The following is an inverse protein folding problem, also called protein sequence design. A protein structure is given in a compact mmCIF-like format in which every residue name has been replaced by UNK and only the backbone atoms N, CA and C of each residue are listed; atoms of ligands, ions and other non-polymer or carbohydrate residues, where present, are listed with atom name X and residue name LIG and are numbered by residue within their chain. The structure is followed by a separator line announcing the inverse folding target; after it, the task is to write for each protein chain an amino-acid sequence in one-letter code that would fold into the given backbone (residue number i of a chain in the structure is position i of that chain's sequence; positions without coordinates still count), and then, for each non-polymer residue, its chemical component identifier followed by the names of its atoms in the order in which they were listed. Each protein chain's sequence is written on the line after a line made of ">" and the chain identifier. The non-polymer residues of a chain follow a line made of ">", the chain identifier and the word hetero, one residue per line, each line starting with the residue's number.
data_IF_211050027854
#
_entry.id   IF_211050027854
#
_cell.length_a   1.000
_cell.length_b   1.000
_cell.length_c   1.000
_cell.angle_alpha   90.00
_cell.angle_beta   90.00
_cell.angle_gamma   90.00
#
_symmetry.space_group_name_H-M   'P 1'
#
loop_
_entity.id
_entity.type
_entity.pdbx_description
1 polymer ?
#
# COMPACT_ATOMS: atom_id res chain seq x y z
N UNK A 1 5.16 18.55 3.74
CA UNK A 1 5.08 17.38 3.29
C UNK A 1 3.91 17.00 2.29
N UNK A 2 3.57 16.61 1.80
CA UNK A 2 2.45 16.21 0.68
C UNK A 2 2.02 14.50 1.15
N UNK A 3 0.21 14.85 1.70
CA UNK A 3 -0.10 13.23 2.08
C UNK A 3 -1.73 13.74 2.84
N UNK A 4 -2.39 12.62 2.73
CA UNK A 4 -3.47 13.38 3.76
C UNK A 4 -3.07 13.30 5.59
N UNK A 5 -3.75 13.77 6.08
CA UNK A 5 -3.71 14.07 7.61
C UNK A 5 -4.11 12.66 8.05
N UNK A 6 -3.60 11.81 8.79
CA UNK A 6 -4.72 10.28 9.10
C UNK A 6 -5.08 10.37 10.48
N UNK A 7 -6.04 10.40 10.97
CA UNK A 7 -6.23 10.61 12.28
C UNK A 7 -6.14 9.06 12.87
N UNK A 8 -5.31 9.27 14.30
CA UNK A 8 -5.20 8.10 14.76
C UNK A 8 -5.87 8.24 15.88
N UNK A 9 -6.51 7.43 16.43
CA UNK A 9 -7.23 6.33 17.95
C UNK A 9 -6.01 5.82 18.76
N UNK A 10 -5.63 6.50 20.08
CA UNK A 10 -4.85 5.78 21.30
C UNK A 10 -5.66 4.05 21.31
N UNK A 11 -4.39 3.44 22.45
CA UNK A 11 -5.60 2.01 22.98
C UNK A 11 -4.80 0.87 22.59
N UNK A 12 -3.86 1.11 22.13
CA UNK A 12 -3.37 -0.45 21.64
C UNK A 12 -1.83 -0.41 22.71
N UNK A 13 -1.85 -1.81 23.37
CA UNK A 13 -0.79 -2.51 24.00
C UNK A 13 0.29 -2.88 23.46
N UNK A 14 1.24 -2.97 23.74
CA UNK A 14 2.50 -3.98 23.41
C UNK A 14 2.27 -5.29 24.24
N UNK A 15 2.30 -6.78 23.28
CA UNK A 15 2.06 -8.23 23.93
C UNK A 15 3.87 -8.32 23.75
N UNK A 16 4.15 -9.66 24.16
CA UNK A 16 4.96 -10.22 24.31
C UNK A 16 5.06 -11.43 22.91
N UNK A 17 6.11 -11.65 22.50
CA UNK A 17 6.14 -12.50 21.13
C UNK A 17 5.25 -13.98 21.22
N UNK A 18 4.38 -13.75 22.04
CA UNK A 18 3.87 -15.83 22.14
C UNK A 18 2.50 -15.01 21.62
N UNK A 19 2.42 -13.51 21.48
CA UNK A 19 0.73 -13.04 21.11
C UNK A 19 0.98 -12.81 19.27
N UNK A 20 2.49 -12.61 18.95
CA UNK A 20 2.22 -12.21 17.54
C UNK A 20 1.70 -13.55 16.79
N UNK A 21 0.93 -13.38 15.76
CA UNK A 21 0.30 -13.39 14.24
C UNK A 21 1.00 -14.76 14.00
N UNK A 22 0.69 -15.80 13.55
CA UNK A 22 1.25 -17.36 12.63
C UNK A 22 1.83 -16.16 11.45
N UNK A 23 3.10 -17.15 11.09
CA UNK A 23 3.15 -16.46 9.98
C UNK A 23 2.67 -17.04 8.39
N UNK A 24 2.34 -15.94 7.49
CA UNK A 24 1.83 -16.22 6.04
C UNK A 24 0.69 -15.95 6.28
N UNK A 25 0.20 -14.92 7.05
CA UNK A 25 -0.95 -13.97 6.79
C UNK A 25 -0.30 -12.47 6.36
N UNK A 26 0.31 -12.05 5.95
CA UNK A 26 0.59 -10.82 5.19
C UNK A 26 0.58 -11.55 3.56
N UNK A 27 0.09 -10.54 3.05
CA UNK A 27 0.48 -9.83 1.46
C UNK A 27 1.65 -10.81 0.59
N UNK A 28 1.82 -11.49 0.04
CA UNK A 28 3.20 -11.45 -0.95
C UNK A 28 3.43 -11.19 -2.21
N UNK A 29 4.26 -9.68 -1.94
CA UNK A 29 4.25 -9.67 -3.48
C UNK A 29 4.57 -9.93 -4.40
N UNK A 30 4.74 -11.69 -4.39
CA UNK A 30 5.03 -12.43 -5.65
C UNK A 30 3.95 -12.83 -6.03
N UNK A 31 2.84 -12.63 -5.52
CA UNK A 31 1.27 -13.69 -6.33
C UNK A 31 0.63 -12.22 -7.11
N UNK A 32 -0.78 -12.95 -7.10
CA UNK A 32 -1.58 -12.06 -8.23
C UNK A 32 -2.60 -11.62 -7.34
N UNK A 33 -3.98 -10.89 -8.22
CA UNK A 33 -5.12 -10.48 -7.43
C UNK A 33 -5.50 -11.34 -6.70
N UNK A 34 -6.07 -13.04 -7.13
CA UNK A 34 -6.63 -13.42 -6.12
C UNK A 34 -5.97 -13.70 -4.94
N UNK A 35 -4.60 -13.85 -4.07
CA UNK A 35 -4.23 -13.77 -3.47
C UNK A 35 -4.15 -12.59 -2.72
N UNK A 36 -4.07 -11.63 -3.79
CA UNK A 36 -4.57 -10.14 -2.60
C UNK A 36 -5.83 -10.14 -2.10
N UNK A 37 -7.22 -10.51 -3.08
CA UNK A 37 -8.20 -10.49 -2.87
C UNK A 37 -8.89 -11.76 -1.43
N UNK A 38 -7.69 -13.07 -1.11
CA UNK A 38 -7.99 -14.02 -0.16
C UNK A 38 -6.96 -13.39 0.95
N UNK A 39 -6.59 -12.39 1.04
CA UNK A 39 -5.61 -11.74 2.19
C UNK A 39 -6.68 -10.47 3.09
N UNK A 40 -6.77 -9.78 2.19
CA UNK A 40 -7.71 -8.44 2.36
C UNK A 40 -8.92 -8.93 2.47
N UNK A 41 -9.61 -9.58 1.86
CA UNK A 41 -11.41 -9.77 2.19
C UNK A 41 -11.37 -10.50 3.77
N UNK A 42 -10.85 -11.64 3.84
CA UNK A 42 -10.60 -12.13 5.27
C UNK A 42 -10.24 -11.07 6.38
N UNK A 43 -9.77 -9.73 6.29
CA UNK A 43 -9.41 -8.47 6.88
C UNK A 43 -10.72 -7.47 6.94
N UNK A 44 -12.35 -7.72 5.86
CA UNK A 44 -12.99 -7.27 5.39
C UNK A 44 -12.78 -5.94 4.87
N UNK A 45 -11.94 -6.00 3.44
CA UNK A 45 -11.15 -4.62 2.61
C UNK A 45 -11.96 -4.93 1.99
N UNK A 46 -12.42 -4.09 0.85
CA UNK A 46 -12.71 -4.75 -0.58
C UNK A 46 -11.97 -4.24 -1.29
N UNK A 47 -12.16 -4.07 -2.78
CA UNK A 47 -11.38 -4.31 -3.78
C UNK A 47 -10.74 -2.66 -3.69
N UNK A 48 -11.67 -1.94 -3.53
CA UNK A 48 -11.56 -0.19 -3.63
C UNK A 48 -10.35 -0.11 -2.86
N UNK A 49 -10.45 -0.89 -1.41
CA UNK A 49 -9.77 -0.67 -0.08
C UNK A 49 -8.43 -1.06 -0.58
N UNK A 50 -8.31 -2.50 -1.34
CA UNK A 50 -7.04 -2.78 -1.54
C UNK A 50 -6.02 -1.69 -2.62
N UNK A 51 -6.97 -1.42 -3.61
CA UNK A 51 -5.96 -0.65 -4.67
C UNK A 51 -5.65 0.65 -3.62
N UNK A 52 -6.53 1.13 -2.83
CA UNK A 52 -6.04 2.37 -1.95
C UNK A 52 -4.93 2.05 -0.86
N UNK A 53 -5.05 1.10 -0.05
CA UNK A 53 -3.96 0.50 0.47
C UNK A 53 -2.78 0.57 -0.30
N UNK A 54 -2.62 -0.61 -1.61
CA UNK A 54 -1.53 -0.30 -2.57
C UNK A 54 -0.40 0.87 -3.09
N UNK A 55 -1.31 2.21 -2.72
CA UNK A 55 -0.87 3.17 -2.60
C UNK A 55 0.34 4.19 -1.47
N UNK A 56 0.40 2.99 -0.91
CA UNK A 56 2.05 2.87 0.15
C UNK A 56 3.07 2.86 -0.30
N UNK A 57 3.02 1.92 -1.43
CA UNK A 57 4.38 1.87 -2.60
C UNK A 57 4.19 3.23 -2.77
N UNK A 58 4.26 4.32 -2.93
CA UNK A 58 4.45 5.69 -3.28
C UNK A 58 5.62 6.06 -2.56
N UNK A 59 5.47 5.19 -1.01
CA UNK A 59 6.65 5.46 -0.02
C UNK A 59 7.83 4.44 -0.14
N UNK A 60 9.24 4.56 0.36
CA UNK A 60 10.16 4.16 0.65
C UNK A 60 10.54 2.77 -1.00
N UNK A 61 11.73 1.75 -0.54
CA UNK A 61 12.19 0.98 -1.62
C UNK A 61 12.31 -0.69 -1.14
N UNK A 62 12.50 -1.47 -1.92
CA UNK A 62 12.70 -2.32 -1.76
C UNK A 62 13.92 -2.78 -1.55
N UNK A 63 14.64 -4.13 -0.61
CA UNK A 63 15.98 -4.27 -0.41
C UNK A 63 16.22 -5.65 -0.43
N UNK A 64 17.21 -6.06 -1.36
CA UNK A 64 17.01 -7.28 -1.58
C UNK A 64 17.90 -8.08 -0.09
N UNK A 65 18.21 -7.62 0.61
CA UNK A 65 18.55 -8.31 2.24
C UNK A 65 17.36 -8.28 3.03
N UNK A 66 16.49 -7.40 2.91
CA UNK A 66 15.06 -7.54 3.42
C UNK A 66 13.84 -8.24 2.81
N UNK A 67 13.25 -8.16 1.86
CA UNK A 67 12.25 -8.27 1.05
C UNK A 67 12.60 -9.37 -0.39
N UNK A 68 13.76 -9.35 -0.43
CA UNK A 68 14.76 -9.83 -1.76
C UNK A 68 14.48 -9.24 -2.81
N UNK A 69 13.43 -8.19 -3.03
CA UNK A 69 12.74 -7.65 -4.34
C UNK A 69 13.95 -6.29 -3.76
N UNK A 70 14.44 -5.33 -5.33
CA UNK A 70 15.31 -4.28 -4.96
C UNK A 70 14.39 -2.92 -5.93
N UNK A 71 14.56 -2.03 -5.17
CA UNK A 71 14.34 -0.47 -5.86
C UNK A 71 13.08 0.26 -5.54
N UNK A 72 12.60 1.53 -5.96
CA UNK A 72 11.61 2.16 -5.86
C UNK A 72 10.77 2.08 -6.50
N UNK A 73 9.21 2.12 -5.67
CA UNK A 73 8.23 1.96 -6.88
C UNK A 73 8.25 3.53 -7.87
N UNK A 74 8.78 4.54 -7.22
CA UNK A 74 8.40 6.41 -7.75
C UNK A 74 9.85 6.61 -7.86
N UNK A 75 9.95 7.89 -8.51
CA UNK A 75 11.18 8.61 -8.18
C UNK A 75 11.45 9.37 -7.09
N UNK A 76 10.44 9.41 -6.40
CA UNK A 76 10.38 10.41 -5.35
C UNK A 76 9.69 9.43 -3.92
N UNK A 77 10.31 8.23 -3.25
CA UNK A 77 10.53 7.83 -2.54
C UNK A 77 9.88 8.02 -0.93
N UNK A 78 10.06 9.60 -0.50
CA UNK A 78 10.04 10.27 0.73
C UNK A 78 9.12 10.81 0.29
N UNK A 79 8.06 11.23 -0.73
CA UNK A 79 6.30 11.80 -1.23
C UNK A 79 5.20 10.80 -1.23
N UNK A 80 4.20 11.30 -0.65
CA UNK A 80 3.08 10.10 -0.53
C UNK A 80 2.66 11.11 -1.61
N UNK A 81 2.45 10.68 -2.85
CA UNK A 81 1.50 10.93 -3.95
C UNK A 81 1.00 9.77 -4.57
N UNK A 82 -0.16 10.67 -5.95
CA UNK A 82 -0.84 9.28 -6.25
C UNK A 82 0.27 8.76 -7.45
N UNK A 83 1.82 8.88 -7.55
CA UNK A 83 2.48 8.71 -8.48
C UNK A 83 2.59 7.23 -8.72
N UNK A 84 2.26 6.74 -7.94
CA UNK A 84 2.49 5.10 -7.75
C UNK A 84 0.86 4.46 -8.84
N UNK A 85 0.16 5.46 -8.95
CA UNK A 85 -0.75 4.39 -10.17
C UNK A 85 -0.47 4.98 -11.32
N UNK A 86 0.16 6.43 -11.19
CA UNK A 86 0.61 7.08 -12.72
C UNK A 86 1.20 6.09 -13.62
N UNK A 87 2.63 5.63 -12.41
CA UNK A 87 3.87 4.88 -12.92
C UNK A 87 2.72 3.35 -13.35
N UNK A 88 1.99 3.08 -12.79
CA UNK A 88 1.36 1.85 -13.10
C UNK A 88 0.71 1.88 -14.60
N UNK A 89 0.05 2.99 -15.00
CA UNK A 89 -0.90 3.01 -15.71
C UNK A 89 0.40 3.38 -17.34
N UNK A 90 1.02 4.79 -17.04
CA UNK A 90 1.50 4.82 -18.05
C UNK A 90 3.02 4.53 -18.49
N UNK A 91 3.42 3.88 -17.43
CA UNK A 91 4.64 3.45 -17.95
C UNK A 91 5.14 1.99 -18.34
N UNK A 92 6.22 1.96 -19.01
CA UNK A 92 6.20 0.73 -19.97
C UNK A 92 6.67 -0.60 -18.65
N UNK A 93 6.42 -1.30 -18.49
CA UNK A 93 7.23 -1.99 -17.27
C UNK A 93 7.49 -3.64 -18.39
N UNK A 94 9.09 -4.21 -17.96
CA UNK A 94 9.37 -5.33 -18.52
C UNK A 94 10.40 -5.64 -17.72
N UNK A 95 10.17 -7.18 -17.41
CA UNK A 95 10.78 -7.79 -16.14
C UNK A 95 12.17 -7.48 -16.02
N UNK A 96 12.73 -7.60 -14.72
CA UNK A 96 14.35 -7.00 -14.83
C UNK A 96 14.82 -8.90 -14.91
N UNK A 97 16.24 -8.25 -15.21
CA UNK A 97 16.82 -9.53 -15.61
C UNK A 97 18.30 -9.47 -14.62
N UNK A 98 18.09 -10.19 -13.77
CA UNK A 98 19.12 -10.53 -12.45
C UNK A 98 18.60 -11.66 -11.48
N UNK A 99 19.09 -11.96 -10.87
CA UNK A 99 19.22 -13.06 -9.73
C UNK A 99 18.43 -13.40 -8.97
N UNK A 100 17.50 -12.11 -8.40
CA UNK A 100 16.61 -12.42 -7.65
C UNK A 100 15.03 -12.43 -7.96
N UNK A 101 14.28 -12.11 -7.19
CA UNK A 101 12.93 -12.64 -7.87
C UNK A 101 11.89 -11.80 -8.65
N UNK A 102 11.13 -12.47 -9.46
CA UNK A 102 10.38 -11.75 -10.26
C UNK A 102 10.24 -10.83 -10.09
N UNK A 103 10.27 -9.70 -10.48
CA UNK A 103 9.68 -8.42 -10.48
C UNK A 103 9.77 -7.53 -11.74
N UNK A 104 9.23 -6.33 -11.78
CA UNK A 104 9.26 -5.37 -13.19
C UNK A 104 10.13 -4.16 -12.87
N UNK A 105 10.82 -3.78 -13.51
CA UNK A 105 11.19 -2.77 -13.81
C UNK A 105 10.60 -1.73 -15.15
N UNK A 106 10.99 -0.56 -15.04
CA UNK A 106 10.77 0.55 -15.67
C UNK A 106 11.44 0.54 -17.32
N UNK A 107 11.08 0.23 -18.14
CA UNK A 107 11.58 0.16 -19.39
C UNK A 107 12.86 0.89 -19.95
N UNK A 108 12.25 2.18 -20.05
CA UNK A 108 13.31 3.55 -19.93
C UNK A 108 14.34 3.88 -18.75
N UNK A 109 14.38 3.82 -17.71
CA UNK A 109 15.71 4.50 -16.62
C UNK A 109 15.98 3.26 -16.13
N UNK A 110 15.34 1.75 -16.18
CA UNK A 110 16.08 0.58 -15.09
C UNK A 110 15.86 1.34 -13.60
N UNK A 111 14.86 2.67 -13.42
CA UNK A 111 15.33 3.33 -11.95
C UNK A 111 13.96 3.02 -10.81
N UNK A 112 13.35 2.39 -11.07
CA UNK A 112 11.80 2.51 -10.41
C UNK A 112 11.26 0.77 -10.78
N UNK A 113 10.66 0.48 -10.20
CA UNK A 113 10.12 -1.57 -10.22
C UNK A 113 8.63 -0.98 -9.75
N UNK A 114 8.30 -2.22 -10.29
CA UNK A 114 6.75 -2.86 -9.32
C UNK A 114 6.73 -4.48 -9.17
N UNK A 115 6.15 -4.67 -8.02
CA UNK A 115 5.99 -6.31 -7.75
C UNK A 115 5.07 -6.75 -8.42
N UNK A 116 5.04 -8.18 -8.79
CA UNK A 116 3.81 -9.26 -9.35
C UNK A 116 2.70 -8.50 -8.72
N UNK A 117 2.80 -7.94 -7.57
CA UNK A 117 1.16 -8.27 -6.89
C UNK A 117 0.70 -6.72 -7.38
N UNK A 118 1.92 -5.38 -7.61
CA UNK A 118 1.27 -4.51 -7.87
C UNK A 118 0.46 -4.52 -9.15
N UNK A 119 1.39 -5.02 -10.18
CA UNK A 119 1.02 -5.62 -11.69
C UNK A 119 -0.61 -6.16 -11.59
N UNK A 120 -0.64 -6.69 -11.00
CA UNK A 120 -2.21 -7.83 -10.87
C UNK A 120 -2.91 -6.54 -10.52
N UNK A 121 -2.67 -5.11 -10.04
CA UNK A 121 -3.89 -4.45 -10.24
C UNK A 121 -4.16 -3.76 -10.95
N UNK A 122 -3.42 -3.72 -12.50
CA UNK A 122 -3.38 -3.28 -13.85
C UNK A 122 -3.98 -3.63 -14.96
N UNK A 123 -3.63 -5.67 -14.57
CA UNK A 123 -4.16 -6.31 -14.82
C UNK A 123 -5.97 -7.02 -14.54
N UNK A 124 -5.97 -6.93 -13.48
CA UNK A 124 -7.07 -7.27 -13.10
C UNK A 124 -8.73 -6.23 -13.49
N UNK A 125 -9.32 -6.42 -14.25
CA UNK A 125 -10.40 -5.15 -14.28
C UNK A 125 -11.27 -4.31 -13.14
N UNK A 126 -11.61 -5.53 -12.17
CA UNK A 126 -11.96 -4.19 -11.09
C UNK A 126 -11.03 -3.81 -10.52
N UNK A 127 -9.78 -4.35 -10.37
CA UNK A 127 -9.16 -3.32 -9.24
C UNK A 127 -8.51 -1.93 -10.29
N UNK A 128 -8.26 -2.24 -11.66
CA UNK A 128 -7.80 -1.48 -12.77
C UNK A 128 -9.06 0.11 -13.04
N UNK A 129 -10.46 -0.54 -12.46
CA UNK A 129 -11.02 1.12 -12.23
C UNK A 129 -10.65 1.93 -10.93
N UNK A 130 -10.35 1.68 -10.19
CA UNK A 130 -9.61 1.93 -9.26
C UNK A 130 -8.53 2.83 -9.34
N UNK A 131 -7.56 2.10 -9.91
CA UNK A 131 -6.04 2.26 -10.48
C UNK A 131 -6.24 3.61 -11.11
N UNK A 132 -7.15 3.57 -11.95
CA UNK A 132 -7.12 4.85 -13.06
C UNK A 132 -7.84 5.88 -12.22
N UNK A 133 -8.87 6.01 -11.24
CA UNK A 133 -9.54 6.54 -10.73
C UNK A 133 -8.33 7.64 -9.69
N UNK A 134 -7.51 6.78 -9.37
CA UNK A 134 -6.54 7.63 -8.42
C UNK A 134 -5.08 7.92 -9.39
N UNK A 135 -4.98 7.23 -10.36
CA UNK A 135 -3.99 7.71 -11.17
C UNK A 135 -4.49 9.44 -12.04
N UNK A 136 -5.29 9.66 -11.77
CA UNK A 136 -6.57 11.02 -12.58
C UNK A 136 -6.33 11.87 -11.43
N UNK A 137 -6.90 11.63 -9.99
CA UNK A 137 -7.14 12.56 -9.18
C UNK A 137 -6.59 11.70 -7.49
N UNK A 138 -5.37 13.00 -7.35
CA UNK A 138 -4.63 12.66 -5.67
C UNK A 138 -5.46 12.84 -4.78
N UNK A 139 -6.45 13.65 -4.54
CA UNK A 139 -7.30 14.08 -3.78
C UNK A 139 -8.10 12.88 -3.44
N UNK A 140 -8.86 12.36 -4.21
CA UNK A 140 -9.68 11.22 -4.21
C UNK A 140 -8.97 10.02 -3.65
N UNK A 141 -7.77 9.95 -4.01
CA UNK A 141 -6.72 8.91 -3.75
C UNK A 141 -6.16 9.04 -2.00
N UNK A 142 -5.80 10.40 -1.67
CA UNK A 142 -5.34 10.71 -0.15
C UNK A 142 -7.22 10.91 0.64
N UNK A 143 -8.17 10.67 -0.05
CA UNK A 143 -9.45 10.80 0.86
C UNK A 143 -9.58 9.02 1.28
N UNK A 144 -9.58 8.17 -0.46
CA UNK A 144 -9.59 7.16 0.25
C UNK A 144 -8.56 6.25 0.53
N UNK A 145 -7.34 6.64 0.87
CA UNK A 145 -6.06 6.06 1.74
C UNK A 145 -6.42 6.20 2.93
N UNK A 146 -6.48 7.76 3.27
CA UNK A 146 -6.64 8.15 4.72
C UNK A 146 -7.92 6.66 5.71
N UNK A 147 -8.89 6.93 4.69
CA UNK A 147 -10.09 5.88 4.89
C UNK A 147 -10.07 4.74 5.41
N UNK A 148 -8.84 4.06 4.69
CA UNK A 148 -8.80 3.10 4.67
C UNK A 148 -7.04 2.80 5.75
N UNK A 149 -6.29 3.54 5.36
CA UNK A 149 -5.22 3.46 6.60
C UNK A 149 -6.24 3.46 8.07
N UNK A 150 -7.12 4.26 8.29
CA UNK A 150 -7.82 4.40 9.95
C UNK A 150 -8.12 3.07 9.50
N UNK A 151 -9.02 2.39 9.13
CA UNK A 151 -9.77 1.22 9.14
C UNK A 151 -8.60 0.00 9.70
N UNK A 152 -7.02 0.13 8.91
CA UNK A 152 -6.85 -1.24 9.11
C UNK A 152 -6.20 -0.31 9.96
N UNK A 153 -5.62 0.45 11.00
CA UNK A 153 -4.56 0.86 12.30
C UNK A 153 -5.95 0.16 13.30
N UNK A 154 -7.40 -0.04 13.27
CA UNK A 154 -8.29 0.01 14.20
C UNK A 154 -8.90 -1.07 13.96
N UNK A 155 -8.43 -2.22 13.03
CA UNK A 155 -8.48 -3.66 12.73
C UNK A 155 -8.25 -4.52 14.22
N UNK A 156 -9.49 -5.03 14.97
CA UNK A 156 -9.42 -5.84 15.91
C UNK A 156 -9.06 -5.11 16.90
N UNK A 157 -8.97 -4.22 17.20
CA UNK A 157 -8.37 -3.39 18.27
C UNK A 157 -9.89 -3.37 19.23
N UNK A 158 -9.76 -3.48 20.56
CA UNK A 158 -10.53 -3.81 21.43
C UNK A 158 -10.94 -2.49 22.19
N UNK A 159 -11.48 -1.27 21.25
CA UNK A 159 -11.76 -0.40 21.57
C UNK A 159 -13.07 0.08 22.44
N UNK A 160 -12.36 0.83 24.13
CA UNK A 160 -14.04 1.05 24.78
C UNK A 160 -15.20 1.88 24.09
N UNK A 161 -15.95 1.56 24.74
CA UNK A 161 -17.47 1.98 23.91
C UNK A 161 -17.68 3.22 24.43
N UNK A 162 -18.25 4.36 23.04
CA UNK A 162 -18.23 5.59 23.53
C UNK A 162 -17.01 6.68 23.10
N UNK A 163 -15.77 5.51 22.69
CA UNK A 163 -14.96 6.08 22.23
C UNK A 163 -14.40 6.29 20.85
N UNK A 164 -15.53 6.14 20.15
CA UNK A 164 -15.47 6.71 18.50
C UNK A 164 -14.93 8.01 17.88
N UNK A 165 -15.13 9.09 18.89
CA UNK A 165 -14.90 10.19 18.48
C UNK A 165 -13.25 11.35 19.32
N UNK A 166 -12.53 9.69 19.79
CA UNK A 166 -11.56 9.87 20.35
C UNK A 166 -10.26 9.90 19.59
N UNK A 167 -10.26 10.77 18.28
CA UNK A 167 -9.52 10.16 17.11
C UNK A 167 -8.43 11.69 17.33
N UNK A 168 -7.31 11.77 17.22
CA UNK A 168 -6.32 12.79 17.11
C UNK A 168 -6.18 12.69 16.20
N UNK A 169 -5.46 14.08 15.38
CA UNK A 169 -5.17 14.89 14.35
C UNK A 169 -4.02 15.32 14.64
N UNK A 170 -2.83 14.90 14.45
CA UNK A 170 -1.32 15.76 14.92
C UNK A 170 -0.96 16.85 13.66
N UNK A 171 -0.38 17.46 13.96
CA UNK A 171 0.32 18.68 13.44
C UNK A 171 1.22 18.22 12.57
N UNK A 172 1.31 18.72 11.51
CA UNK A 172 2.76 18.43 10.55
C UNK A 172 3.73 18.53 11.85
N UNK A 173 5.15 18.36 11.29
CA UNK A 173 6.20 18.94 11.61
C UNK A 173 6.73 19.99 11.04
N UNK A 174 6.13 20.73 10.56
CA UNK A 174 6.46 21.76 9.69
C UNK A 174 5.30 23.14 9.89
N UNK A 175 4.38 22.33 10.61
CA UNK A 175 3.42 23.43 11.14
C UNK A 175 3.71 23.96 12.99
#
# INVERSE_FOLDING_TARGET
>A
MLGPKIPYRPGRSDRDVAACTPDGRLPDGSKTQDHLRNIFYRMGFNDQEIVALSGAHALGRCHTDRSGFDGPWTFSPTVLTNDYYTFLVNTKWEYKKWDGPRQFVDKDTKSIMMLPADMALVQDKEFMQYVQKYAKDNDAFFTDFRNVVVKLFELGVPFAEGTENQRWEFKTTQE
#
